data_IF_953875740186
#
_entry.id   IF_953875740186
#
_cell.length_a   1.000
_cell.length_b   1.000
_cell.length_c   1.000
_cell.angle_alpha   90.00
_cell.angle_beta   90.00
_cell.angle_gamma   90.00
#
_symmetry.space_group_name_H-M   'P 1'
#
loop_
_entity.id
_entity.type
_entity.pdbx_description
1 polymer ?
#
# COMPACT_ATOMS: atom_id res chain seq x y z
N UNK A 1 -1.98 -6.19 -0.34
CA UNK A 1 -0.58 -6.65 -0.20
C UNK A 1 0.59 -6.02 -0.53
N UNK A 2 0.17 -5.57 -1.87
CA UNK A 2 1.19 -4.74 -2.34
C UNK A 2 1.74 -3.42 -1.73
N UNK A 3 1.28 -2.52 -1.26
CA UNK A 3 1.63 -1.64 -0.32
C UNK A 3 2.43 -2.58 1.23
N UNK A 4 1.53 -3.21 1.79
CA UNK A 4 2.87 -3.73 2.47
C UNK A 4 4.09 -3.93 2.17
N UNK A 5 4.14 -4.96 0.96
CA UNK A 5 5.45 -5.60 0.58
C UNK A 5 6.26 -4.13 0.09
N UNK A 6 5.70 -2.90 -0.07
CA UNK A 6 6.54 -1.38 -0.28
C UNK A 6 7.02 -0.86 0.79
N UNK A 7 6.00 -1.20 2.01
CA UNK A 7 6.73 -0.32 2.89
C UNK A 7 7.87 -1.25 3.76
N UNK A 8 7.74 -2.84 3.79
CA UNK A 8 8.51 -3.71 4.07
C UNK A 8 9.96 -3.26 3.47
N UNK A 9 9.86 -3.06 2.31
CA UNK A 9 11.19 -3.30 1.10
C UNK A 9 11.56 -1.76 1.97
N UNK A 10 11.17 -0.90 1.63
CA UNK A 10 11.84 0.58 2.27
C UNK A 10 12.31 0.43 3.27
N UNK A 11 11.50 -0.03 4.17
CA UNK A 11 12.38 -0.43 5.56
C UNK A 11 13.63 -1.03 5.66
N UNK A 12 13.71 -2.26 5.09
CA UNK A 12 14.76 -3.18 4.81
C UNK A 12 16.32 -2.34 4.14
N UNK A 13 15.46 -1.60 3.22
CA UNK A 13 16.33 -0.93 2.44
C UNK A 13 16.74 0.17 3.89
N UNK A 14 16.45 0.94 4.44
CA UNK A 14 16.87 1.40 5.81
C UNK A 14 17.99 1.21 6.67
N UNK A 15 17.45 -0.32 7.06
CA UNK A 15 18.16 -1.30 7.68
C UNK A 15 19.46 -1.96 7.39
N UNK A 16 19.73 -1.96 5.97
CA UNK A 16 20.99 -2.63 5.44
C UNK A 16 21.78 -1.43 4.71
N UNK A 17 21.06 -0.09 4.85
CA UNK A 17 22.13 1.29 5.23
C UNK A 17 23.73 1.31 6.32
N UNK A 18 24.62 1.51 5.85
CA UNK A 18 25.52 1.44 6.85
C UNK A 18 25.40 2.33 7.96
N UNK A 19 25.84 1.99 9.08
CA UNK A 19 26.01 3.02 10.55
C UNK A 19 27.29 4.22 10.06
N UNK A 20 26.96 5.18 10.48
CA UNK A 20 27.80 6.34 10.31
C UNK A 20 28.70 6.26 11.86
N UNK A 21 29.86 6.11 11.61
CA UNK A 21 30.68 5.94 13.00
C UNK A 21 30.19 7.31 13.68
N UNK A 22 29.95 7.34 15.58
CA UNK A 22 29.63 8.56 16.08
C UNK A 22 28.73 9.17 15.65
N UNK A 23 27.93 8.69 14.97
CA UNK A 23 26.50 9.62 14.90
C UNK A 23 25.21 8.45 15.24
N UNK A 24 24.17 8.98 14.60
CA UNK A 24 22.88 8.07 15.04
C UNK A 24 22.71 7.99 13.49
N UNK A 25 23.40 8.26 12.76
CA UNK A 25 22.77 8.30 11.03
C UNK A 25 23.10 7.25 10.29
N UNK A 26 22.68 6.90 9.14
CA UNK A 26 22.72 5.85 8.41
C UNK A 26 23.18 5.98 7.06
N UNK A 27 24.10 6.16 6.08
CA UNK A 27 24.42 6.08 4.80
C UNK A 27 23.59 5.05 4.38
N UNK A 28 23.10 5.57 3.12
CA UNK A 28 21.88 5.00 2.41
C UNK A 28 22.09 5.55 0.71
N UNK A 29 22.16 5.13 -0.38
CA UNK A 29 22.25 5.35 -1.21
C UNK A 29 20.80 5.77 -1.76
N UNK A 30 21.10 7.39 -2.57
CA UNK A 30 19.71 8.16 -2.42
C UNK A 30 18.96 8.25 -3.31
N UNK A 31 19.75 7.28 -4.67
CA UNK A 31 19.62 7.02 -5.59
C UNK A 31 18.30 5.76 -5.61
N UNK A 32 18.82 4.72 -5.41
CA UNK A 32 18.12 3.85 -5.10
C UNK A 32 16.71 4.18 -4.38
N UNK A 33 16.90 4.77 -3.09
CA UNK A 33 16.18 5.45 -1.87
C UNK A 33 14.68 6.20 -2.53
N UNK A 34 15.34 7.13 -3.58
CA UNK A 34 14.90 7.91 -4.28
C UNK A 34 13.58 6.84 -4.88
N UNK A 35 14.18 6.13 -6.03
CA UNK A 35 13.13 5.33 -6.81
C UNK A 35 12.69 4.20 -6.07
N UNK A 36 12.64 3.92 -5.01
CA UNK A 36 11.06 2.89 -3.82
C UNK A 36 10.21 3.97 -3.53
N UNK A 37 10.59 5.16 -3.26
CA UNK A 37 9.75 6.53 -2.85
C UNK A 37 9.00 6.77 -3.86
N UNK A 38 9.09 6.80 -5.29
CA UNK A 38 8.32 7.16 -6.38
C UNK A 38 7.13 5.89 -6.85
N UNK A 39 8.15 4.69 -6.64
CA UNK A 39 7.16 3.56 -6.84
C UNK A 39 6.71 3.62 -5.73
N UNK A 40 6.28 3.66 -4.68
CA UNK A 40 5.44 4.30 -3.42
C UNK A 40 4.20 4.75 -3.55
N UNK A 41 4.74 5.96 -4.56
CA UNK A 41 4.21 7.28 -5.11
C UNK A 41 2.90 7.41 -5.97
N UNK A 42 3.30 6.12 -7.03
CA UNK A 42 1.94 5.27 -7.78
C UNK A 42 1.33 4.14 -7.09
N UNK A 43 1.90 3.31 -6.61
CA UNK A 43 1.31 2.22 -6.50
C UNK A 43 0.61 2.50 -5.16
N UNK A 44 0.71 3.23 -3.92
CA UNK A 44 -0.20 2.92 -2.43
C UNK A 44 -1.54 3.64 -2.73
N UNK A 45 -1.39 5.48 -3.69
CA UNK A 45 -2.51 5.72 -4.07
C UNK A 45 -3.99 4.68 -4.98
N UNK A 46 -2.76 3.52 -5.94
CA UNK A 46 -3.62 2.73 -6.84
C UNK A 46 -4.68 1.61 -6.14
N UNK A 47 -3.62 1.35 -5.23
CA UNK A 47 -4.10 0.33 -4.17
C UNK A 47 -4.71 0.30 -3.16
N UNK A 48 -5.08 1.40 -2.76
CA UNK A 48 -6.36 2.05 -2.08
C UNK A 48 -7.76 2.53 -3.34
N UNK A 49 -7.22 3.04 -4.19
CA UNK A 49 -8.63 3.29 -4.85
C UNK A 49 -9.09 1.81 -5.56
N UNK A 50 -8.34 0.99 -5.75
CA UNK A 50 -9.14 -0.24 -5.80
C UNK A 50 -9.80 -1.09 -4.62
N UNK A 51 -8.74 -1.15 -3.96
CA UNK A 51 -9.50 -1.40 -2.21
C UNK A 51 -10.98 -1.07 -2.42
N UNK A 52 -11.45 0.59 -2.64
CA UNK A 52 -12.30 1.38 -2.38
C UNK A 52 -13.74 0.96 -3.53
N UNK A 53 -12.91 0.65 -4.18
CA UNK A 53 -14.11 0.32 -5.41
C UNK A 53 -14.41 -0.99 -5.21
N UNK A 54 -13.37 -2.25 -5.11
CA UNK A 54 -14.06 -3.69 -4.63
C UNK A 54 -15.01 -3.39 -3.15
N UNK A 55 -14.87 -2.43 -2.39
CA UNK A 55 -15.43 -2.58 -1.76
C UNK A 55 -16.91 -1.66 -1.77
N UNK A 56 -17.13 -0.77 -2.38
CA UNK A 56 -18.29 -0.55 -3.07
C UNK A 56 -18.80 -1.17 -3.59
N UNK A 57 -18.21 -2.21 -4.94
CA UNK A 57 -18.87 -3.29 -5.36
C UNK A 57 -19.54 -4.02 -4.91
N UNK A 58 -18.65 -4.77 -3.36
CA UNK A 58 -19.62 -5.88 -2.42
C UNK A 58 -20.89 -5.25 -1.89
N UNK A 59 -20.86 -3.59 -1.62
CA UNK A 59 -21.51 -3.25 -0.52
C UNK A 59 -23.26 -3.23 -1.58
N UNK A 60 -22.56 -2.89 -3.12
CA UNK A 60 -23.38 -3.14 -4.20
C UNK A 60 -24.30 -4.36 -4.39
N UNK A 61 -23.75 -5.33 -4.30
CA UNK A 61 -24.08 -6.56 -4.19
C UNK A 61 -25.10 -7.03 -3.36
N UNK A 62 -24.20 -6.64 -2.18
CA UNK A 62 -25.22 -7.17 -0.65
C UNK A 62 -26.88 -6.57 -0.74
N UNK A 63 -26.96 -4.69 -1.35
CA UNK A 63 -27.90 -4.04 -1.60
C UNK A 63 -28.92 -4.68 -2.37
N UNK A 64 -28.37 -5.29 -3.63
CA UNK A 64 -29.24 -5.80 -4.25
C UNK A 64 -30.03 -7.25 -4.09
N UNK A 65 -29.06 -8.26 -3.86
CA UNK A 65 -29.54 -9.17 -2.92
C UNK A 65 -30.41 -9.12 -2.08
N UNK A 66 -30.47 -8.05 -0.93
CA UNK A 66 -31.59 -7.97 -0.09
C UNK A 66 -32.49 -7.50 -0.50
N UNK A 67 -32.19 -6.10 -1.55
CA UNK A 67 -33.73 -5.89 -2.39
C UNK A 67 -34.52 -7.10 -3.39
N UNK A 68 -34.20 -7.69 -3.54
CA UNK A 68 -34.51 -9.15 -4.03
C UNK A 68 -35.01 -10.05 -3.66
N UNK A 69 -34.18 -10.60 -2.11
CA UNK A 69 -35.06 -10.82 -1.05
C UNK A 69 -36.51 -10.48 -0.47
N UNK A 70 -36.13 -9.37 -0.16
CA UNK A 70 -37.30 -8.56 0.66
C UNK A 70 -38.62 -8.45 -0.90
N UNK A 71 -38.45 -8.83 -2.17
CA UNK A 71 -39.26 -8.41 -3.05
C UNK A 71 -40.23 -10.20 -3.08
N UNK A 72 -39.26 -11.09 -2.59
CA UNK A 72 -39.95 -12.73 -2.52
C UNK A 72 -40.94 -13.18 -0.89
N UNK A 73 -40.86 -12.27 -0.29
CA UNK A 73 -41.32 -12.32 0.96
C UNK A 73 -43.03 -11.60 0.82
#
# INVERSE_FOLDING_TARGET
MAILQLVDQLAEMLNQGRDVPLSRYRMIDADEFGQMIERMRISVPSSIRESERTLAERDKIVAAAQAEAAQIV
#
